data_IF_594371075285
#
_entry.id   IF_594371075285
#
_cell.length_a   1.000
_cell.length_b   1.000
_cell.length_c   1.000
_cell.angle_alpha   90.00
_cell.angle_beta   90.00
_cell.angle_gamma   90.00
#
_symmetry.space_group_name_H-M   'P 1'
#
loop_
_entity.id
_entity.type
_entity.pdbx_description
1 polymer ?
#
# COMPACT_ATOMS: atom_id res chain seq x y z
N UNK A 1 -1.71 8.13 14.10
CA UNK A 1 -3.04 8.70 14.75
C UNK A 1 -3.50 9.32 13.17
N UNK A 2 -3.20 8.17 12.62
CA UNK A 2 -3.70 8.36 11.37
C UNK A 2 -5.09 7.70 11.43
N UNK A 3 -5.44 6.59 11.78
CA UNK A 3 -6.81 5.52 12.05
C UNK A 3 -7.63 6.44 13.04
N UNK A 4 -6.91 7.34 14.19
CA UNK A 4 -7.85 7.91 14.76
C UNK A 4 -8.35 8.85 14.67
N UNK A 5 -7.85 9.66 13.45
CA UNK A 5 -8.34 10.89 12.97
C UNK A 5 -9.45 10.67 11.50
N UNK A 6 -9.83 8.90 11.78
CA UNK A 6 -10.94 8.87 10.87
C UNK A 6 -12.59 8.91 11.51
N UNK A 7 -12.07 9.40 12.96
CA UNK A 7 -13.12 9.34 14.14
C UNK A 7 -14.08 10.90 13.95
N UNK A 8 -13.00 11.70 14.29
CA UNK A 8 -13.39 13.37 13.70
C UNK A 8 -13.68 13.82 12.43
N UNK A 9 -13.24 12.64 11.69
CA UNK A 9 -13.25 13.31 9.79
C UNK A 9 -14.71 12.65 9.63
N UNK A 10 -15.06 11.51 9.94
CA UNK A 10 -16.55 11.38 9.58
C UNK A 10 -17.60 11.91 10.41
N UNK A 11 -17.16 12.06 12.09
CA UNK A 11 -18.24 12.76 12.70
C UNK A 11 -18.34 14.48 12.10
N UNK A 12 -17.19 15.25 11.98
CA UNK A 12 -17.66 16.64 11.13
C UNK A 12 -18.16 16.27 9.42
N UNK A 13 -18.09 15.31 8.42
CA UNK A 13 -18.98 14.98 7.72
C UNK A 13 -20.46 14.39 7.76
N UNK A 14 -20.97 13.88 8.75
CA UNK A 14 -21.85 13.68 9.43
C UNK A 14 -22.68 14.83 9.82
N UNK A 15 -21.99 15.49 10.43
CA UNK A 15 -22.73 17.00 10.49
C UNK A 15 -22.87 17.65 9.89
N UNK A 16 -22.11 17.69 8.56
CA UNK A 16 -22.19 18.76 7.93
C UNK A 16 -23.32 17.77 6.66
N UNK A 17 -23.33 16.59 6.78
CA UNK A 17 -24.51 15.95 5.84
C UNK A 17 -25.65 16.47 6.83
N UNK A 18 -25.87 16.07 8.22
CA UNK A 18 -27.24 16.45 8.82
C UNK A 18 -28.05 17.91 8.83
N UNK A 19 -26.51 18.69 8.57
CA UNK A 19 -27.46 20.29 8.50
C UNK A 19 -27.50 20.83 6.81
N UNK A 20 -27.26 20.00 6.37
CA UNK A 20 -27.67 20.03 4.83
C UNK A 20 -29.00 19.74 4.79
N UNK A 21 -29.26 18.59 4.99
CA UNK A 21 -30.83 18.15 5.22
C UNK A 21 -31.85 18.75 6.28
N UNK A 22 -31.04 19.60 7.50
CA UNK A 22 -32.30 20.29 8.07
C UNK A 22 -32.51 21.78 7.90
N UNK A 23 -31.30 22.37 6.68
CA UNK A 23 -31.28 23.79 6.59
C UNK A 23 -30.84 23.82 5.24
N UNK A 24 -31.54 23.51 4.16
CA UNK A 24 -31.46 22.70 2.66
C UNK A 24 -30.76 24.07 1.97
N UNK A 25 -31.13 25.54 2.87
CA UNK A 25 -30.21 26.81 2.67
C UNK A 25 -28.54 26.82 2.67
N UNK A 26 -27.78 26.02 3.57
CA UNK A 26 -26.68 25.81 3.21
C UNK A 26 -26.21 24.49 2.66
N UNK A 27 -27.46 23.82 2.16
CA UNK A 27 -26.63 22.25 1.44
C UNK A 27 -25.37 22.87 0.60
N UNK A 28 -25.11 23.85 -0.21
CA UNK A 28 -24.20 24.65 -1.30
C UNK A 28 -22.89 24.43 -0.29
N UNK A 29 -22.85 25.39 0.58
CA UNK A 29 -22.06 25.84 1.96
C UNK A 29 -21.50 24.06 2.22
N UNK A 30 -22.35 23.39 2.44
CA UNK A 30 -22.02 21.95 3.01
C UNK A 30 -21.26 21.20 2.41
N UNK A 31 -21.51 21.42 0.99
CA UNK A 31 -21.15 20.52 -0.22
C UNK A 31 -19.39 20.96 -0.24
N UNK A 32 -19.02 22.54 -0.29
CA UNK A 32 -17.88 23.19 -0.19
C UNK A 32 -17.19 22.53 0.85
N UNK A 33 -17.91 22.71 2.33
CA UNK A 33 -16.61 21.75 2.93
C UNK A 33 -16.62 20.69 3.40
N UNK A 34 -17.66 19.92 2.73
CA UNK A 34 -17.66 17.97 2.74
C UNK A 34 -16.12 18.00 1.47
N UNK A 35 -16.06 18.64 0.47
CA UNK A 35 -15.33 18.27 -0.63
C UNK A 35 -13.86 18.88 0.02
N UNK A 36 -13.87 19.95 0.58
CA UNK A 36 -12.67 20.58 1.08
C UNK A 36 -11.80 20.22 2.76
N UNK A 37 -12.80 19.01 3.50
CA UNK A 37 -12.34 18.37 4.69
C UNK A 37 -11.78 16.78 3.66
N UNK A 38 -12.61 16.35 2.96
CA UNK A 38 -11.69 15.19 1.68
C UNK A 38 -10.51 15.92 1.34
N UNK A 39 -10.90 16.86 0.91
CA UNK A 39 -9.50 17.09 0.27
C UNK A 39 -8.11 17.23 1.31
N UNK A 40 -8.40 18.00 2.33
CA UNK A 40 -7.50 18.50 3.58
C UNK A 40 -7.06 16.78 4.47
N UNK A 41 -8.07 15.77 4.41
CA UNK A 41 -8.01 14.35 4.80
C UNK A 41 -6.41 13.86 3.85
N UNK A 42 -7.26 14.09 2.65
CA UNK A 42 -6.11 12.96 1.63
C UNK A 42 -4.28 13.40 1.70
N UNK A 43 -4.61 14.82 1.57
CA UNK A 43 -3.41 15.82 1.77
C UNK A 43 -2.31 15.70 3.02
N UNK A 44 -3.06 15.60 4.05
CA UNK A 44 -2.16 15.16 5.27
C UNK A 44 -1.91 13.77 5.27
N UNK A 45 -2.90 12.79 4.74
CA UNK A 45 -2.28 11.37 4.78
C UNK A 45 -1.28 11.19 3.70
N UNK A 46 -0.94 11.98 2.51
CA UNK A 46 0.09 12.04 1.49
C UNK A 46 1.46 12.57 2.16
N UNK A 47 1.00 13.40 2.61
CA UNK A 47 2.05 14.18 3.33
C UNK A 47 2.88 13.60 4.28
N UNK A 48 2.16 12.90 5.26
CA UNK A 48 2.72 11.99 6.42
C UNK A 48 3.49 10.60 5.92
N UNK A 49 2.47 10.00 4.92
CA UNK A 49 2.98 8.30 4.63
C UNK A 49 4.33 8.30 3.11
N UNK A 50 3.61 9.78 2.37
CA UNK A 50 4.83 9.60 1.17
C UNK A 50 5.68 10.75 1.34
N UNK A 51 5.34 11.65 1.89
CA UNK A 51 6.03 13.18 2.26
C UNK A 51 6.73 13.32 3.48
N UNK A 52 7.33 11.91 3.83
CA UNK A 52 7.70 12.31 5.42
C UNK A 52 7.95 12.55 6.42
N UNK A 53 6.38 13.34 6.33
CA UNK A 53 5.83 13.91 7.40
C UNK A 53 5.97 13.49 9.10
N UNK A 54 5.23 12.46 8.56
CA UNK A 54 5.25 11.21 10.06
C UNK A 54 6.92 11.23 10.60
N UNK A 55 7.83 11.13 9.62
CA UNK A 55 9.12 11.13 10.54
C UNK A 55 9.60 12.41 11.20
N UNK A 56 9.19 13.36 10.70
CA UNK A 56 9.48 14.68 10.85
C UNK A 56 9.15 15.06 12.02
N UNK A 57 7.56 15.19 11.92
CA UNK A 57 6.32 15.46 12.87
C UNK A 57 6.40 14.33 13.87
N UNK A 58 6.10 13.27 13.73
CA UNK A 58 5.94 11.92 14.56
C UNK A 58 7.17 11.31 15.00
N UNK A 59 8.21 11.88 14.92
CA UNK A 59 9.54 11.22 15.19
C UNK A 59 9.83 9.67 14.82
N UNK A 60 9.08 9.28 13.66
CA UNK A 60 9.22 8.08 13.20
C UNK A 60 10.65 7.82 12.99
N UNK A 61 11.67 6.75 13.03
CA UNK A 61 12.76 6.66 12.19
C UNK A 61 12.67 5.84 10.95
N UNK A 62 11.08 5.33 10.62
CA UNK A 62 11.05 5.35 9.33
C UNK A 62 9.37 5.06 8.88
N UNK A 63 9.24 4.70 7.48
CA UNK A 63 7.40 3.97 7.41
C UNK A 63 7.82 2.88 7.34
N UNK A 64 6.94 2.10 8.20
CA UNK A 64 6.96 0.64 7.90
C UNK A 64 5.58 0.10 6.97
N UNK A 65 5.81 -1.27 6.42
CA UNK A 65 4.87 -1.47 5.55
C UNK A 65 3.19 -1.43 6.34
N UNK A 66 3.25 -1.87 7.75
CA UNK A 66 2.19 -1.69 8.76
C UNK A 66 1.93 -0.56 8.60
N UNK A 67 2.44 0.88 8.81
CA UNK A 67 1.89 2.05 8.59
C UNK A 67 1.32 2.23 7.27
N UNK A 68 1.79 1.64 5.88
CA UNK A 68 1.38 1.97 4.79
C UNK A 68 0.08 1.05 4.88
N UNK A 69 -0.18 -0.33 4.85
CA UNK A 69 -0.93 -0.71 5.12
C UNK A 69 -2.51 -0.14 5.83
N UNK A 70 -1.89 0.72 7.14
CA UNK A 70 -2.94 1.58 7.80
C UNK A 70 -3.57 2.69 6.99
N UNK A 71 -2.37 3.50 6.36
CA UNK A 71 -3.15 4.40 5.86
C UNK A 71 -3.44 4.24 4.39
N UNK A 72 -3.38 3.21 3.95
CA UNK A 72 -4.06 2.42 2.72
C UNK A 72 -5.66 2.15 2.81
N UNK A 73 -5.87 1.53 4.03
CA UNK A 73 -6.77 1.24 4.77
C UNK A 73 -7.87 2.46 4.83
N UNK A 74 -7.24 3.41 5.44
CA UNK A 74 -7.89 4.55 6.04
C UNK A 74 -8.68 5.54 4.34
N UNK A 75 -7.39 5.65 3.30
CA UNK A 75 -7.33 6.27 2.63
C UNK A 75 -8.63 5.29 1.58
N UNK A 76 -8.57 4.12 1.40
CA UNK A 76 -10.03 3.03 1.16
C UNK A 76 -11.26 3.57 1.50
N UNK A 77 -10.92 3.74 2.91
CA UNK A 77 -12.50 4.05 3.77
C UNK A 77 -13.10 5.51 3.14
N UNK A 78 -12.12 6.48 3.37
CA UNK A 78 -12.71 7.86 3.04
C UNK A 78 -12.94 7.83 1.59
N UNK A 79 -12.31 7.17 0.37
CA UNK A 79 -12.56 6.87 -1.15
C UNK A 79 -13.91 6.25 -0.60
N UNK A 80 -14.02 5.02 -0.02
CA UNK A 80 -15.76 4.21 -0.32
C UNK A 80 -16.87 5.37 0.60
N UNK A 81 -16.35 6.29 1.42
CA UNK A 81 -17.86 7.17 2.30
C UNK A 81 -17.91 8.24 1.11
N UNK A 82 -17.00 9.19 0.25
CA UNK A 82 -17.26 10.14 -0.86
C UNK A 82 -18.62 9.51 -1.50
N UNK A 83 -18.23 8.51 -2.41
CA UNK A 83 -19.76 8.42 -3.19
C UNK A 83 -21.18 9.04 -2.27
N UNK A 84 -21.43 8.19 -0.84
CA UNK A 84 -22.15 8.36 -0.38
C UNK A 84 -22.59 9.92 0.36
N UNK A 85 -21.49 10.49 0.86
CA UNK A 85 -21.27 12.07 0.92
C UNK A 85 -21.78 12.39 -0.15
N UNK A 86 -21.75 12.36 -1.57
CA UNK A 86 -22.15 13.08 -2.77
C UNK A 86 -23.49 12.98 -3.05
N UNK A 87 -23.99 11.15 -2.78
CA UNK A 87 -25.37 11.32 -2.98
C UNK A 87 -26.59 11.76 -1.74
N UNK A 88 -25.90 11.90 -0.25
CA UNK A 88 -26.56 12.82 0.45
C UNK A 88 -26.90 14.11 0.19
N UNK A 89 -25.76 14.63 -0.08
CA UNK A 89 -25.88 15.97 -0.62
C UNK A 89 -26.33 16.95 -1.64
N UNK A 90 -26.45 15.82 -2.76
CA UNK A 90 -27.20 16.29 -3.95
C UNK A 90 -28.59 16.46 -4.37
N UNK A 91 -28.94 15.32 -2.96
CA UNK A 91 -30.28 15.70 -2.71
C UNK A 91 -30.97 16.93 -2.39
N UNK A 92 -30.61 17.52 -1.70
CA UNK A 92 -30.61 18.89 -1.01
C UNK A 92 -30.05 20.14 -2.07
N UNK A 93 -29.05 19.77 -2.67
CA UNK A 93 -29.10 20.68 -3.84
C UNK A 93 -29.86 20.70 -4.49
N UNK A 94 -29.89 22.08 -5.55
CA UNK A 94 -30.43 22.77 -6.38
C UNK A 94 -29.42 21.84 -8.12
N UNK A 95 -30.13 21.40 -8.77
CA UNK A 95 -29.91 21.12 -10.22
C UNK A 95 -28.46 21.68 -10.56
N UNK A 96 -28.54 22.79 -11.00
CA UNK A 96 -27.25 24.08 -11.08
C UNK A 96 -26.39 23.72 -10.44
N UNK A 97 -26.21 23.79 -8.90
CA UNK A 97 -25.07 23.56 -7.97
C UNK A 97 -24.75 22.29 -7.91
N UNK A 98 -25.54 21.12 -8.07
CA UNK A 98 -25.26 19.57 -8.38
C UNK A 98 -24.49 19.42 -9.41
N UNK A 99 -24.49 20.12 -10.88
CA UNK A 99 -24.08 20.14 -11.91
C UNK A 99 -22.00 20.83 -11.53
N UNK A 100 -22.42 21.93 -11.44
CA UNK A 100 -21.11 22.57 -11.01
C UNK A 100 -20.06 21.81 -9.87
N UNK A 101 -20.96 20.91 -8.54
CA UNK A 101 -20.39 20.33 -7.70
C UNK A 101 -19.74 18.41 -8.20
N UNK A 102 -20.36 18.37 -8.67
CA UNK A 102 -20.33 16.73 -9.14
C UNK A 102 -18.63 16.55 -9.86
N UNK A 103 -17.99 17.50 -10.56
CA UNK A 103 -17.22 17.50 -11.26
C UNK A 103 -15.97 17.59 -10.08
N UNK A 104 -16.19 18.38 -9.50
CA UNK A 104 -15.28 18.34 -7.85
C UNK A 104 -15.27 17.27 -7.18
N UNK A 105 -16.24 16.14 -6.88
CA UNK A 105 -16.24 15.03 -6.53
C UNK A 105 -15.50 13.92 -7.25
N UNK A 106 -15.88 13.74 -8.78
CA UNK A 106 -15.18 12.75 -9.34
C UNK A 106 -13.65 13.37 -9.20
N UNK A 107 -13.47 14.43 -9.51
CA UNK A 107 -11.54 15.06 -9.04
C UNK A 107 -11.05 14.36 -7.67
N UNK A 108 -11.82 14.45 -6.51
CA UNK A 108 -11.22 14.25 -5.12
C UNK A 108 -11.14 12.75 -5.57
N UNK A 109 -12.13 11.97 -6.04
CA UNK A 109 -12.29 10.35 -6.01
C UNK A 109 -11.05 9.90 -6.86
N UNK A 110 -10.89 10.48 -8.24
CA UNK A 110 -9.52 10.38 -8.48
C UNK A 110 -8.32 10.47 -7.69
N UNK A 111 -8.39 11.40 -7.32
CA UNK A 111 -6.88 12.35 -6.11
C UNK A 111 -6.60 10.95 -5.04
N UNK A 112 -7.92 10.77 -4.39
CA UNK A 112 -7.62 9.37 -3.20
C UNK A 112 -7.43 8.28 -4.31
N UNK A 113 -7.73 7.72 -5.45
CA UNK A 113 -7.50 6.54 -6.26
C UNK A 113 -5.83 6.28 -6.16
N UNK A 114 -5.25 8.04 -7.12
CA UNK A 114 -3.74 7.55 -7.17
C UNK A 114 -3.39 8.01 -5.65
N UNK A 115 -3.80 8.47 -4.92
CA UNK A 115 -2.82 8.11 -3.57
C UNK A 115 -3.13 6.79 -3.14
N UNK A 116 -3.66 6.09 -3.07
CA UNK A 116 -3.82 4.89 -3.25
C UNK A 116 -3.12 3.43 -4.09
N UNK A 117 -2.87 4.50 -5.63
CA UNK A 117 -1.60 3.40 -6.18
C UNK A 117 -0.87 3.76 -5.88
N UNK A 118 -0.24 4.89 -5.32
CA UNK A 118 1.22 5.53 -5.22
C UNK A 118 1.73 4.99 -3.38
N UNK A 119 0.92 4.42 -2.57
CA UNK A 119 1.07 3.49 -1.68
C UNK A 119 1.02 2.29 -1.66
N UNK A 120 0.54 1.32 -2.86
CA UNK A 120 0.68 0.16 -3.38
C UNK A 120 1.78 0.16 -3.87
N UNK A 121 2.16 1.05 -4.68
CA UNK A 121 3.49 1.14 -5.62
C UNK A 121 4.52 1.46 -4.59
N UNK A 122 4.81 1.71 -3.55
CA UNK A 122 6.04 1.75 -2.16
C UNK A 122 5.97 0.99 -1.32
N UNK A 123 4.85 -0.07 -1.19
CA UNK A 123 4.65 -1.43 -0.39
C UNK A 123 5.95 -2.38 -1.77
N UNK A 124 4.77 -2.06 -2.95
CA UNK A 124 5.90 -3.27 -4.03
C UNK A 124 7.01 -2.59 -4.29
N UNK A 125 7.38 -1.47 -4.33
CA UNK A 125 8.70 -0.84 -4.13
C UNK A 125 9.98 -1.81 -3.07
N UNK A 126 9.29 -1.68 -2.09
CA UNK A 126 10.17 -2.32 -0.96
C UNK A 126 9.79 -4.12 -0.57
N UNK A 127 9.47 -4.59 -1.20
CA UNK A 127 9.67 -5.40 -1.48
C UNK A 127 10.33 -6.08 -2.76
N UNK A 128 10.59 -4.97 -3.84
CA UNK A 128 11.32 -5.01 -5.27
C UNK A 128 12.75 -4.77 -4.63
N UNK A 129 12.72 -4.12 -3.75
CA UNK A 129 14.53 -3.67 -3.09
C UNK A 129 14.77 -4.61 -2.01
N UNK A 130 13.84 -5.35 -1.70
CA UNK A 130 14.23 -6.37 -0.94
C UNK A 130 14.86 -7.77 -1.51
N UNK A 131 14.14 -8.37 -2.74
CA UNK A 131 14.62 -9.23 -3.44
C UNK A 131 15.47 -8.88 -4.13
N UNK A 132 16.26 -7.95 -4.49
CA UNK A 132 17.40 -7.49 -4.64
C UNK A 132 18.36 -7.42 -4.52
N UNK A 133 18.44 -7.31 -2.76
CA UNK A 133 19.21 -7.42 -1.26
C UNK A 133 19.61 -9.03 -1.31
N UNK A 134 18.41 -9.99 -1.68
CA UNK A 134 18.61 -11.12 -1.32
C UNK A 134 18.99 -11.93 -2.23
N UNK A 135 19.21 -11.15 -3.86
CA UNK A 135 20.13 -11.91 -4.82
C UNK A 135 21.33 -11.35 -4.75
N UNK A 136 21.57 -10.40 -4.53
CA UNK A 136 22.98 -10.07 -4.55
C UNK A 136 23.74 -10.42 -3.45
N UNK A 137 23.14 -11.39 -2.37
CA UNK A 137 23.75 -12.41 -1.26
C UNK A 137 23.92 -13.74 -1.75
N UNK A 138 22.44 -13.99 -2.54
CA UNK A 138 22.66 -15.71 -3.83
C UNK A 138 24.20 -15.35 -4.53
N UNK A 139 23.95 -13.97 -5.02
CA UNK A 139 25.62 -13.89 -6.09
C UNK A 139 26.75 -13.78 -5.37
N UNK A 140 26.42 -13.78 -4.02
CA UNK A 140 28.14 -13.82 -3.43
C UNK A 140 28.35 -15.08 -3.11
N UNK A 141 27.13 -16.17 -2.41
CA UNK A 141 27.10 -17.44 -2.32
C UNK A 141 27.63 -17.93 -3.16
N UNK A 142 27.50 -17.61 -4.23
CA UNK A 142 27.52 -18.44 -5.79
C UNK A 142 29.14 -18.72 -6.08
N UNK A 143 30.29 -17.42 -5.55
CA UNK A 143 31.30 -17.42 -6.10
C UNK A 143 32.18 -18.58 -4.94
N UNK A 144 31.61 -18.94 -4.01
CA UNK A 144 32.44 -20.46 -3.00
C UNK A 144 31.52 -21.64 -3.42
N UNK A 145 31.18 -21.79 -4.32
CA UNK A 145 29.99 -23.02 -4.44
C UNK A 145 31.59 -24.00 -4.62
N UNK A 146 32.23 -23.67 -5.42
CA UNK A 146 33.15 -24.86 -5.84
C UNK A 146 34.24 -25.01 -4.40
N UNK A 147 34.82 -24.05 -3.71
CA UNK A 147 35.08 -24.18 -3.15
C UNK A 147 35.26 -24.91 -1.91
N UNK A 148 34.39 -25.35 -1.84
CA UNK A 148 33.42 -26.24 -0.22
C UNK A 148 33.82 -27.54 -0.25
N UNK A 149 34.82 -28.31 0.02
CA UNK A 149 35.04 -29.46 0.17
C UNK A 149 33.78 -29.42 1.33
N UNK A 150 33.19 -30.91 1.63
CA UNK A 150 32.76 -31.52 2.16
C UNK A 150 32.06 -30.68 3.81
N UNK A 151 30.65 -30.33 3.89
CA UNK A 151 30.10 -29.77 5.03
C UNK A 151 28.62 -29.80 5.13
N UNK A 152 28.14 -30.58 6.05
CA UNK A 152 27.05 -31.41 6.63
C UNK A 152 25.85 -31.22 5.34
N UNK A 153 25.15 -32.55 4.90
CA UNK A 153 24.35 -33.07 5.84
C UNK A 153 22.98 -32.40 6.37
N UNK A 154 22.54 -31.17 5.43
CA UNK A 154 21.09 -30.46 6.10
C UNK A 154 20.40 -31.12 4.72
N UNK A 155 19.80 -33.11 4.90
CA UNK A 155 18.93 -33.47 4.22
C UNK A 155 17.95 -33.10 3.19
N UNK A 156 18.16 -33.97 2.35
CA UNK A 156 17.18 -34.38 0.73
C UNK A 156 15.93 -33.99 1.26
N UNK A 157 15.76 -32.62 0.82
CA UNK A 157 14.40 -31.91 1.00
C UNK A 157 14.55 -30.58 1.71
N UNK A 158 15.07 -29.86 2.33
CA UNK A 158 15.38 -28.79 2.92
C UNK A 158 15.53 -27.67 2.05
N UNK A 159 14.69 -26.65 2.29
CA UNK A 159 15.05 -25.54 1.61
C UNK A 159 16.00 -24.77 0.93
N UNK A 160 16.10 -23.89 0.42
CA UNK A 160 17.43 -23.24 0.10
C UNK A 160 17.41 -22.07 1.33
N UNK A 161 18.73 -21.36 1.51
CA UNK A 161 18.92 -20.59 2.51
C UNK A 161 18.38 -19.09 2.32
N UNK A 162 18.35 -18.71 0.59
CA UNK A 162 17.58 -17.93 0.01
C UNK A 162 15.93 -17.73 -0.19
N UNK A 163 15.42 -19.19 -0.56
CA UNK A 163 14.27 -19.51 -0.50
C UNK A 163 13.61 -19.41 0.65
N UNK A 164 14.43 -19.61 2.18
CA UNK A 164 13.68 -19.82 3.68
C UNK A 164 13.67 -18.01 3.80
N UNK A 165 14.47 -16.84 2.95
CA UNK A 165 14.42 -15.81 3.32
C UNK A 165 13.45 -14.97 2.80
N UNK A 166 13.38 -15.53 1.65
CA UNK A 166 11.89 -14.76 0.65
C UNK A 166 10.61 -15.36 1.09
N UNK A 167 10.29 -16.38 1.78
CA UNK A 167 9.77 -17.11 2.04
C UNK A 167 9.04 -15.88 3.89
N UNK A 168 9.97 -16.03 4.61
CA UNK A 168 10.29 -15.10 5.88
C UNK A 168 10.05 -13.91 5.46
N UNK A 169 10.29 -13.24 4.39
CA UNK A 169 9.98 -11.45 3.77
C UNK A 169 8.27 -11.25 3.63
N UNK A 170 8.01 -12.51 2.73
CA UNK A 170 6.86 -12.53 1.78
C UNK A 170 5.65 -12.85 3.35
N UNK A 171 5.71 -13.54 4.04
CA UNK A 171 5.78 -14.15 5.40
C UNK A 171 5.29 -13.06 6.30
N UNK A 172 5.72 -12.54 6.39
CA UNK A 172 5.88 -11.11 7.20
C UNK A 172 5.03 -9.51 6.87
N UNK A 173 5.66 -9.61 5.61
CA UNK A 173 4.21 -8.71 4.48
C UNK A 173 3.06 -9.13 4.89
N UNK A 174 2.65 -10.17 4.51
CA UNK A 174 1.09 -10.75 4.43
C UNK A 174 0.66 -10.13 6.06
N UNK A 175 1.32 -10.46 7.04
CA UNK A 175 1.11 -10.65 8.32
C UNK A 175 0.86 -8.74 8.59
N UNK A 176 1.80 -7.73 8.01
CA UNK A 176 1.56 -6.75 8.25
C UNK A 176 0.69 -5.94 7.51
N UNK A 177 0.47 -6.72 6.32
CA UNK A 177 -1.28 -6.64 5.09
C UNK A 177 -2.15 -6.86 6.03
N UNK A 178 -2.34 -8.16 6.91
CA UNK A 178 -3.70 -8.59 7.36
C UNK A 178 -4.99 -8.18 7.44
N UNK A 179 -4.88 -6.94 7.58
CA UNK A 179 -6.10 -5.88 7.66
C UNK A 179 -6.49 -5.00 6.89
N UNK A 180 -6.08 -5.81 5.52
CA UNK A 180 -6.57 -5.02 4.18
C UNK A 180 -7.25 -5.70 3.62
N UNK A 181 -8.48 -5.42 2.70
CA UNK A 181 -9.49 -5.48 1.99
C UNK A 181 -8.60 -7.25 0.84
N UNK A 182 -9.44 -7.81 0.67
CA UNK A 182 -9.10 -9.11 0.17
C UNK A 182 -8.15 -8.79 -1.36
N UNK A 183 -9.66 -7.69 -2.08
CA UNK A 183 -9.31 -7.43 -3.45
C UNK A 183 -7.54 -6.35 -3.09
N UNK A 184 -7.52 -5.60 -2.33
CA UNK A 184 -6.02 -4.76 -2.04
C UNK A 184 -5.22 -5.61 -2.26
N UNK A 185 -5.55 -6.77 -1.24
CA UNK A 185 -4.29 -7.70 -0.91
C UNK A 185 -3.90 -8.72 -2.25
N UNK A 186 -4.84 -9.12 -3.23
CA UNK A 186 -4.78 -9.64 -4.48
C UNK A 186 -3.96 -8.72 -4.95
N UNK A 187 -4.14 -7.73 -5.50
CA UNK A 187 -3.58 -6.75 -6.23
C UNK A 187 -2.16 -6.35 -5.74
N UNK A 188 -2.05 -6.09 -5.00
CA UNK A 188 -0.39 -5.40 -4.32
C UNK A 188 0.53 -7.30 -3.70
N UNK A 189 -0.07 -8.30 -4.10
CA UNK A 189 0.88 -9.85 -4.54
C UNK A 189 0.70 -10.18 -4.80
N UNK A 190 -0.23 -9.85 -6.31
CA UNK A 190 -0.63 -10.48 -7.48
C UNK A 190 1.16 -9.20 -8.46
N UNK A 191 1.05 -8.21 -7.96
CA UNK A 191 2.01 -7.27 -8.70
C UNK A 191 3.57 -7.52 -8.17
N UNK A 192 3.83 -8.14 -6.58
CA UNK A 192 4.71 -8.61 -5.80
C UNK A 192 5.35 -9.67 -6.40
N UNK A 193 4.16 -10.79 -6.87
CA UNK A 193 4.21 -12.34 -7.42
C UNK A 193 5.37 -12.12 -8.60
N UNK A 194 4.84 -11.26 -9.60
CA UNK A 194 5.34 -10.67 -11.02
C UNK A 194 6.79 -10.40 -10.96
N UNK A 195 7.06 -9.60 -10.21
CA UNK A 195 8.32 -9.08 -9.72
C UNK A 195 9.24 -10.15 -9.56
N UNK A 196 8.71 -10.83 -8.27
CA UNK A 196 9.72 -11.68 -7.79
C UNK A 196 10.16 -13.37 -9.25
N UNK A 197 9.06 -13.65 -9.51
CA UNK A 197 9.34 -14.62 -10.75
C UNK A 197 10.09 -14.01 -11.56
N UNK A 198 9.67 -12.75 -12.72
CA UNK A 198 10.80 -11.96 -13.02
C UNK A 198 12.07 -11.80 -12.56
N UNK A 199 12.35 -11.33 -10.95
CA UNK A 199 13.30 -11.11 -10.56
C UNK A 199 13.94 -12.56 -10.44
N UNK A 200 13.66 -13.39 -9.73
CA UNK A 200 14.46 -14.76 -9.75
C UNK A 200 14.79 -15.21 -10.62
N UNK A 201 14.12 -15.43 -11.64
CA UNK A 201 14.11 -16.14 -13.21
C UNK A 201 15.70 -15.38 -13.88
N UNK A 202 15.67 -13.82 -13.73
CA UNK A 202 16.97 -13.46 -14.13
C UNK A 202 18.27 -13.26 -13.48
N UNK A 203 17.97 -13.14 -12.13
CA UNK A 203 18.63 -13.64 -11.08
C UNK A 203 19.63 -14.75 -10.92
N UNK A 204 18.90 -15.79 -11.35
CA UNK A 204 19.38 -17.07 -11.48
C UNK A 204 19.97 -17.48 -12.91
N UNK A 205 19.67 -16.47 -13.79
CA UNK A 205 19.56 -17.29 -15.40
C UNK A 205 21.52 -16.56 -15.60
N UNK A 206 21.71 -15.93 -14.42
CA UNK A 206 23.26 -14.79 -14.67
C UNK A 206 24.07 -15.83 -13.92
N UNK A 207 23.75 -16.64 -12.76
CA UNK A 207 24.63 -17.58 -12.25
C UNK A 207 24.66 -18.67 -13.10
N UNK A 208 26.33 -19.00 -13.22
CA UNK A 208 27.50 -19.78 -14.14
C UNK A 208 26.57 -21.16 -13.83
N UNK A 209 26.10 -22.35 -14.90
CA UNK A 209 25.02 -23.26 -14.54
C UNK A 209 26.52 -23.96 -14.79
N UNK A 210 26.52 -24.24 -14.04
CA UNK A 210 27.60 -26.08 -13.54
C UNK A 210 28.17 -26.38 -12.00
N UNK A 211 28.33 -27.33 -11.80
CA UNK A 211 28.96 -27.82 -10.25
C UNK A 211 27.59 -28.21 -9.69
N UNK A 212 27.86 -29.07 -8.51
CA UNK A 212 26.85 -29.69 -7.68
C UNK A 212 26.23 -29.09 -6.28
N UNK A 213 27.38 -27.60 -6.09
CA UNK A 213 26.65 -26.24 -5.82
C UNK A 213 25.55 -25.55 -5.85
N UNK A 214 25.24 -25.67 -7.49
CA UNK A 214 24.15 -25.07 -8.40
C UNK A 214 23.11 -25.88 -8.46
N UNK A 215 23.40 -27.56 -8.17
CA UNK A 215 22.51 -28.48 -8.44
C UNK A 215 21.90 -28.22 -7.23
N UNK A 216 22.49 -28.16 -6.41
CA UNK A 216 21.82 -28.36 -4.67
C UNK A 216 20.76 -27.10 -4.24
N UNK A 217 20.76 -25.80 -5.20
CA UNK A 217 19.88 -24.84 -4.74
C UNK A 217 19.37 -24.69 -5.62
N UNK A 218 18.76 -25.27 -6.79
CA UNK A 218 17.60 -25.34 -7.21
C UNK A 218 16.49 -26.65 -7.41
N UNK A 219 16.47 -26.83 -6.27
CA UNK A 219 15.59 -27.93 -5.84
C UNK A 219 15.01 -27.32 -4.15
#
# INVERSE_FOLDING_TARGET
>A
RLVTSLVPFVQAVSDLLSYSCQVPQLATECAHRVIEIFKVYNALCCSLILGAGAMENAGLKSISAKHLASAHQAVTFVSRLLPAAELSLSRELLPLHRNILSPQFKSLARDLGEHRNKIEQKLVKIMQDRLSANLGVLVSMAKTWDAGEGGDGSGEGSPSQFARAVVKQLTTLKTALSFLLEEDLDAIFGEICRIYDSGVARGLGQLERGGDGWRRQVR
#
